data_IF_652677235075
#
_entry.id   IF_652677235075
#
_cell.length_a   1.000
_cell.length_b   1.000
_cell.length_c   1.000
_cell.angle_alpha   90.00
_cell.angle_beta   90.00
_cell.angle_gamma   90.00
#
_symmetry.space_group_name_H-M   'P 1'
#
loop_
_entity.id
_entity.type
_entity.pdbx_description
1 polymer ?
#
# COMPACT_ATOMS: atom_id res chain seq x y z
N UNK A 1 -15.99 -32.10 -14.52
CA UNK A 1 -14.85 -31.00 -14.40
C UNK A 1 -15.70 -30.58 -12.77
N UNK A 2 -14.83 -30.49 -11.96
CA UNK A 2 -15.59 -30.37 -10.89
C UNK A 2 -14.67 -28.98 -10.25
N UNK A 3 -15.74 -27.39 -10.25
CA UNK A 3 -15.19 -26.31 -10.31
C UNK A 3 -15.38 -26.24 -8.46
N UNK A 4 -13.98 -25.99 -7.96
CA UNK A 4 -14.51 -26.08 -6.42
C UNK A 4 -15.23 -24.52 -6.41
N UNK A 5 -15.98 -25.06 -5.08
CA UNK A 5 -16.49 -23.87 -4.64
C UNK A 5 -16.33 -22.67 -3.90
N UNK A 6 -14.65 -22.70 -3.87
CA UNK A 6 -14.01 -21.63 -3.58
C UNK A 6 -14.21 -20.47 -4.42
N UNK A 7 -14.30 -20.88 -5.45
CA UNK A 7 -13.83 -19.79 -6.72
C UNK A 7 -14.78 -18.53 -6.44
N UNK A 8 -16.00 -18.78 -5.58
CA UNK A 8 -17.39 -17.59 -5.87
C UNK A 8 -16.64 -16.47 -4.42
N UNK A 9 -16.06 -17.19 -3.55
CA UNK A 9 -15.07 -16.44 -2.25
C UNK A 9 -14.19 -15.78 -2.29
N UNK A 10 -13.52 -15.75 -4.02
CA UNK A 10 -11.92 -15.40 -4.23
C UNK A 10 -11.73 -14.23 -5.57
N UNK A 11 -10.71 -13.40 -4.91
CA UNK A 11 -10.49 -12.58 -6.04
C UNK A 11 -9.15 -12.58 -6.16
N UNK A 12 -9.27 -11.51 -7.11
CA UNK A 12 -7.78 -10.88 -7.82
C UNK A 12 -7.03 -9.74 -7.45
N UNK A 13 -6.08 -9.11 -6.83
CA UNK A 13 -5.72 -8.00 -7.12
C UNK A 13 -4.46 -7.98 -8.13
N UNK A 14 -4.95 -7.33 -9.15
CA UNK A 14 -4.11 -6.89 -9.99
C UNK A 14 -4.06 -5.36 -10.04
N UNK A 15 -3.09 -5.49 -10.57
CA UNK A 15 -2.70 -3.86 -10.77
C UNK A 15 -2.61 -2.72 -10.07
N UNK A 16 -2.18 -3.18 -9.02
CA UNK A 16 -1.20 -2.69 -7.65
C UNK A 16 0.13 -1.78 -8.13
N UNK A 17 -0.15 0.08 -8.23
CA UNK A 17 0.56 0.87 -8.42
C UNK A 17 0.40 1.95 -7.50
N UNK A 18 1.62 2.53 -7.52
CA UNK A 18 1.59 4.02 -6.53
C UNK A 18 1.85 4.88 -8.12
N UNK A 19 0.81 6.01 -7.86
CA UNK A 19 1.01 7.17 -8.86
C UNK A 19 2.39 7.92 -8.89
N UNK A 20 3.07 8.09 -9.88
CA UNK A 20 4.02 8.83 -9.59
C UNK A 20 4.60 10.42 -8.34
N UNK A 21 3.16 10.97 -9.06
CA UNK A 21 3.13 12.30 -7.87
C UNK A 21 2.71 12.34 -6.20
N UNK A 22 2.26 10.98 -5.78
CA UNK A 22 2.16 10.15 -4.32
C UNK A 22 4.10 10.10 -4.50
N UNK A 23 4.19 9.43 -5.61
CA UNK A 23 6.18 8.99 -4.95
C UNK A 23 6.92 10.34 -4.80
N UNK A 24 6.30 11.67 -5.48
CA UNK A 24 7.19 12.68 -5.80
C UNK A 24 6.60 14.09 -4.32
N UNK A 25 6.00 13.51 -3.83
CA UNK A 25 5.42 14.51 -2.58
C UNK A 25 6.59 15.49 -1.83
N UNK A 26 7.44 15.00 -1.87
CA UNK A 26 8.85 15.94 -1.20
C UNK A 26 9.22 17.10 -2.39
N UNK A 27 9.63 16.28 -3.69
CA UNK A 27 9.92 17.92 -4.64
C UNK A 27 9.27 18.63 -4.96
N UNK A 28 7.94 18.22 -4.95
CA UNK A 28 6.75 19.92 -4.59
C UNK A 28 6.76 20.87 -4.14
N UNK A 29 7.41 20.76 -3.12
CA UNK A 29 7.40 21.41 -1.68
C UNK A 29 8.50 22.46 -2.01
N UNK A 30 9.39 22.72 -3.02
CA UNK A 30 10.28 23.48 -3.66
C UNK A 30 8.96 24.44 -4.25
N UNK A 31 8.94 25.80 -3.71
CA UNK A 31 8.31 26.93 -4.41
C UNK A 31 8.84 27.37 -5.74
N UNK A 32 8.12 27.73 -6.56
CA UNK A 32 9.20 28.38 -7.72
C UNK A 32 9.90 29.59 -7.54
N UNK A 33 11.18 29.28 -7.39
CA UNK A 33 11.95 30.60 -6.89
C UNK A 33 11.76 31.89 -7.17
N UNK A 34 10.10 32.12 -6.79
CA UNK A 34 10.80 33.84 -7.45
C UNK A 34 11.42 34.56 -6.06
N UNK A 35 12.08 35.65 -7.07
CA UNK A 35 12.84 36.22 -6.82
C UNK A 35 13.00 37.38 -5.07
N UNK A 36 13.49 36.46 -4.74
CA UNK A 36 13.51 36.87 -2.82
C UNK A 36 13.58 38.63 -2.75
N UNK A 37 12.68 38.80 -2.15
CA UNK A 37 12.62 40.09 -1.38
C UNK A 37 13.05 39.85 0.06
N UNK A 38 14.11 40.50 0.68
CA UNK A 38 14.46 40.24 1.97
C UNK A 38 13.02 40.71 2.68
N UNK A 39 12.83 39.63 3.84
CA UNK A 39 12.40 40.03 5.46
C UNK A 39 11.98 38.11 5.94
N UNK A 40 12.67 38.57 7.43
CA UNK A 40 11.90 36.93 7.74
C UNK A 40 12.37 35.77 7.73
N UNK A 41 13.84 34.99 7.50
CA UNK A 41 13.37 33.53 7.78
C UNK A 41 12.73 33.04 9.04
N UNK A 42 11.84 32.25 9.00
CA UNK A 42 11.80 31.73 10.53
C UNK A 42 12.60 30.22 10.07
N UNK A 43 13.04 29.76 10.94
CA UNK A 43 14.07 28.17 11.11
C UNK A 43 13.62 27.44 10.59
N UNK A 44 14.09 26.97 9.18
CA UNK A 44 13.86 25.94 8.19
C UNK A 44 14.09 24.58 8.66
N UNK A 45 14.81 24.44 10.02
CA UNK A 45 15.27 23.00 10.55
C UNK A 45 14.72 22.31 11.08
N UNK A 46 13.67 22.18 11.08
CA UNK A 46 12.26 21.67 12.56
C UNK A 46 11.03 20.83 11.52
N UNK A 47 10.58 21.33 10.47
CA UNK A 47 9.73 20.75 9.43
C UNK A 47 10.25 19.85 8.56
N UNK A 48 11.10 19.80 8.22
CA UNK A 48 12.05 18.64 7.35
C UNK A 48 12.03 17.22 8.02
N UNK A 49 12.08 17.42 9.57
CA UNK A 49 11.94 16.11 10.64
C UNK A 49 11.10 15.32 10.36
N UNK A 50 9.79 16.18 10.42
CA UNK A 50 8.30 15.84 10.54
C UNK A 50 8.10 14.77 9.42
N UNK A 51 8.55 15.08 8.29
CA UNK A 51 8.01 14.72 7.01
C UNK A 51 8.89 13.28 7.12
N UNK A 52 8.10 12.06 6.75
CA UNK A 52 8.46 10.97 6.57
C UNK A 52 9.30 10.45 5.70
N UNK A 53 10.54 10.21 5.37
CA UNK A 53 11.29 9.67 4.62
C UNK A 53 10.45 8.71 3.47
N UNK A 54 10.61 9.53 2.09
CA UNK A 54 9.62 8.65 0.74
C UNK A 54 9.30 7.01 0.84
N UNK A 55 10.30 6.33 1.93
CA UNK A 55 10.77 4.95 2.00
C UNK A 55 8.94 4.68 2.99
N UNK A 56 9.47 5.28 3.96
CA UNK A 56 8.14 4.76 5.19
C UNK A 56 7.13 5.47 3.93
N UNK A 57 7.10 6.53 3.47
CA UNK A 57 5.59 7.07 3.06
C UNK A 57 5.04 5.60 1.65
N UNK A 58 6.21 5.29 1.19
CA UNK A 58 5.71 4.40 0.32
C UNK A 58 5.19 3.10 0.76
N UNK A 59 6.08 2.52 1.99
CA UNK A 59 5.59 1.59 2.82
C UNK A 59 4.03 2.00 3.50
N UNK A 60 3.95 3.40 3.62
CA UNK A 60 2.49 3.14 4.43
C UNK A 60 1.56 3.37 3.24
N UNK A 61 1.50 3.73 2.29
CA UNK A 61 0.67 3.60 0.49
C UNK A 61 0.38 2.13 0.57
N UNK A 62 1.49 1.13 0.25
CA UNK A 62 1.44 0.03 0.04
C UNK A 62 0.58 -0.62 0.66
N UNK A 63 0.86 -0.54 2.27
CA UNK A 63 0.40 -1.30 3.01
C UNK A 63 -1.27 -0.93 3.54
N UNK A 64 -1.50 0.55 3.39
CA UNK A 64 -2.78 1.17 3.10
C UNK A 64 -4.02 0.64 2.27
N UNK A 65 -3.26 -0.27 1.05
CA UNK A 65 -3.58 -0.29 -0.32
C UNK A 65 -3.96 -1.98 0.16
N UNK A 66 -2.94 -2.61 0.65
CA UNK A 66 -3.19 -4.29 1.27
C UNK A 66 -4.32 -3.92 2.28
N UNK A 67 -4.47 -3.24 3.39
CA UNK A 67 -5.70 -2.84 4.44
C UNK A 67 -7.00 -2.73 3.59
N UNK A 68 -7.24 -1.93 2.84
CA UNK A 68 -8.46 -1.52 2.33
C UNK A 68 -8.91 -2.76 0.91
N UNK A 69 -8.03 -3.61 0.28
CA UNK A 69 -8.11 -4.73 -0.33
C UNK A 69 -8.48 -6.18 0.95
N UNK A 70 -8.19 -6.25 2.40
CA UNK A 70 -8.29 -6.81 3.27
C UNK A 70 -9.64 -6.52 3.48
N UNK A 71 -9.86 -5.19 4.10
CA UNK A 71 -11.29 -4.64 4.47
C UNK A 71 -13.02 -5.15 3.64
N UNK A 72 -11.93 -4.58 2.64
CA UNK A 72 -13.30 -5.12 1.61
C UNK A 72 -13.60 -6.51 0.93
N UNK A 73 -12.71 -7.46 1.28
CA UNK A 73 -12.73 -8.44 0.91
C UNK A 73 -13.87 -9.02 2.51
N UNK A 74 -13.13 -9.14 3.34
CA UNK A 74 -14.10 -9.39 5.02
C UNK A 74 -15.30 -8.94 4.78
N UNK A 75 -15.61 -7.33 3.95
CA UNK A 75 -16.91 -7.20 4.08
C UNK A 75 -17.99 -7.71 3.01
N UNK A 76 -17.25 -8.13 1.61
CA UNK A 76 -17.88 -8.87 1.01
C UNK A 76 -17.82 -10.69 0.87
N UNK A 77 -17.40 -11.26 1.74
CA UNK A 77 -17.62 -12.22 2.47
C UNK A 77 -16.30 -13.06 1.22
N UNK A 78 -15.76 -12.45 1.21
CA UNK A 78 -14.41 -13.25 0.45
C UNK A 78 -13.03 -13.41 1.00
N UNK A 79 -13.01 -15.12 0.96
CA UNK A 79 -12.39 -15.74 2.10
C UNK A 79 -10.70 -15.29 1.59
N UNK A 80 -10.49 -15.53 0.16
CA UNK A 80 -9.34 -15.28 -0.41
C UNK A 80 -8.97 -14.74 -1.62
N UNK A 81 -7.58 -13.81 -1.46
CA UNK A 81 -6.69 -12.84 -2.59
C UNK A 81 -5.72 -13.76 -3.36
N UNK A 82 -5.88 -13.38 -4.44
CA UNK A 82 -4.91 -14.16 -4.99
C UNK A 82 -3.77 -12.75 -5.91
N UNK A 83 -2.78 -12.69 -5.87
CA UNK A 83 -1.88 -11.64 -6.63
C UNK A 83 -0.65 -12.35 -7.04
N UNK A 84 0.13 -11.85 -8.17
CA UNK A 84 1.16 -11.97 -8.80
C UNK A 84 2.37 -10.89 -8.56
N UNK A 85 3.19 -11.14 -7.58
CA UNK A 85 4.40 -10.18 -7.57
C UNK A 85 5.58 -10.38 -7.29
N UNK A 86 6.63 -9.69 -7.06
CA UNK A 86 7.76 -10.25 -7.01
C UNK A 86 8.32 -10.67 -5.80
N UNK A 87 9.10 -11.16 -5.75
CA UNK A 87 9.88 -11.96 -4.43
C UNK A 87 10.14 -11.40 -3.58
N UNK A 88 11.01 -10.23 -3.68
CA UNK A 88 11.42 -8.84 -3.18
C UNK A 88 10.26 -8.07 -2.43
N UNK A 89 8.77 -8.03 -2.62
CA UNK A 89 7.70 -7.40 -2.71
C UNK A 89 6.83 -8.50 -1.29
N UNK A 90 6.90 -9.17 -2.39
CA UNK A 90 6.31 -11.03 -1.28
C UNK A 90 7.58 -10.88 -0.03
N UNK A 91 8.54 -10.96 0.11
CA UNK A 91 8.98 -10.85 1.41
C UNK A 91 9.51 -9.66 2.20
N UNK A 92 9.12 -8.37 1.55
CA UNK A 92 8.31 -6.99 2.65
C UNK A 92 7.58 -7.33 3.08
N UNK A 93 6.20 -8.11 2.49
CA UNK A 93 5.06 -8.02 2.32
C UNK A 93 4.78 -9.04 4.07
N UNK A 94 5.85 -10.20 3.86
CA UNK A 94 5.71 -11.49 4.89
C UNK A 94 6.29 -10.63 6.18
N UNK A 95 7.39 -10.33 6.15
CA UNK A 95 8.25 -9.32 7.48
C UNK A 95 7.67 -8.61 7.77
N UNK A 96 6.51 -7.76 7.17
CA UNK A 96 5.38 -6.80 7.46
C UNK A 96 4.32 -7.51 8.24
N UNK A 97 4.18 -8.97 8.14
CA UNK A 97 3.26 -9.58 9.49
C UNK A 97 1.95 -10.30 8.43
N UNK A 98 1.85 -10.39 7.29
CA UNK A 98 0.99 -10.85 5.98
C UNK A 98 1.46 -12.01 5.70
N UNK A 99 0.41 -13.00 6.15
CA UNK A 99 0.25 -14.37 5.98
C UNK A 99 0.09 -14.82 4.86
N UNK A 100 1.33 -15.27 3.50
CA UNK A 100 1.50 -14.90 2.04
C UNK A 100 1.60 -16.56 1.88
N UNK A 101 0.64 -17.32 1.30
CA UNK A 101 1.25 -18.58 0.68
C UNK A 101 1.70 -18.46 -0.81
N UNK A 102 2.34 -19.08 -1.09
CA UNK A 102 3.00 -19.18 -2.76
C UNK A 102 1.78 -20.45 -3.15
N UNK A 103 1.51 -20.64 -4.32
CA UNK A 103 0.68 -21.28 -4.69
C UNK A 103 1.12 -21.80 -6.53
N UNK A 104 2.07 -21.81 -6.63
CA UNK A 104 2.86 -22.11 -8.33
C UNK A 104 4.42 -21.58 -8.41
N UNK A 105 4.73 -22.01 -9.58
CA UNK A 105 5.90 -21.58 -9.95
C UNK A 105 5.94 -19.89 -10.22
N UNK A 106 7.56 -19.61 -10.76
CA UNK A 106 7.29 -18.17 -10.97
C UNK A 106 7.09 -18.49 -13.08
N UNK A 107 6.54 -17.22 -13.05
CA UNK A 107 6.42 -16.79 -14.43
C UNK A 107 7.02 -15.36 -14.92
N UNK A 108 7.40 -14.96 -15.78
CA UNK A 108 8.19 -13.93 -16.64
C UNK A 108 6.91 -13.42 -17.29
N UNK A 109 6.59 -11.71 -16.68
CA UNK A 109 5.58 -10.66 -16.55
C UNK A 109 5.94 -9.93 -16.73
N UNK A 110 7.04 -8.79 -16.99
CA UNK A 110 7.52 -7.40 -16.78
C UNK A 110 8.75 -7.78 -15.88
N UNK A 111 9.64 -8.91 -15.87
CA UNK A 111 10.29 -9.27 -15.06
C UNK A 111 9.69 -10.40 -14.13
N UNK A 112 10.20 -11.36 -13.35
CA UNK A 112 9.83 -12.64 -12.95
C UNK A 112 8.99 -12.02 -11.87
N UNK A 113 7.71 -12.63 -11.72
CA UNK A 113 6.52 -12.95 -10.89
C UNK A 113 6.42 -14.07 -10.11
N UNK A 114 5.88 -14.28 -9.33
CA UNK A 114 5.45 -15.30 -7.73
C UNK A 114 4.04 -15.34 -7.95
N UNK A 115 2.68 -16.04 -8.02
CA UNK A 115 1.85 -16.50 -7.70
C UNK A 115 1.28 -16.94 -6.21
N UNK A 116 0.82 -15.71 -5.15
CA UNK A 116 0.57 -15.81 -4.00
C UNK A 116 -1.32 -16.00 -3.67
N UNK A 117 -1.48 -16.41 -2.42
CA UNK A 117 -2.38 -16.53 -1.79
C UNK A 117 -2.23 -15.75 -0.63
N UNK A 118 -3.60 -15.29 0.10
CA UNK A 118 -3.57 -14.26 0.86
C UNK A 118 -4.77 -14.90 1.68
N UNK A 119 -5.42 -15.52 3.05
CA UNK A 119 -6.47 -15.56 3.84
C UNK A 119 -6.98 -14.11 4.05
N UNK A 120 -7.85 -13.74 3.57
CA UNK A 120 -8.65 -11.88 3.87
C UNK A 120 -9.00 -11.73 5.39
N UNK A 121 -9.66 -12.85 5.98
CA UNK A 121 -9.94 -12.35 7.51
C UNK A 121 -9.25 -12.49 7.96
N UNK A 122 -7.61 -13.45 7.99
CA UNK A 122 -6.43 -13.69 8.93
C UNK A 122 -5.81 -12.18 8.55
N UNK A 123 -5.61 -11.56 7.55
CA UNK A 123 -5.02 -10.57 6.96
C UNK A 123 -5.97 -9.13 7.38
N UNK A 124 -7.36 -9.09 7.40
CA UNK A 124 -7.67 -8.21 8.17
C UNK A 124 -7.68 -7.95 9.38
N UNK A 125 -7.85 -8.68 9.99
CA UNK A 125 -7.89 -9.21 11.92
C UNK A 125 -6.08 -9.00 12.64
N UNK A 126 -5.42 -8.77 11.20
CA UNK A 126 -3.80 -8.88 11.95
C UNK A 126 -3.35 -7.47 12.39
N UNK A 127 -3.35 -8.09 13.55
CA UNK A 127 -2.44 -6.39 14.90
C UNK A 127 -1.37 -5.47 14.02
N UNK A 128 -0.79 -5.65 12.88
CA UNK A 128 0.34 -4.80 12.02
C UNK A 128 -0.87 -3.54 11.69
N UNK A 129 -2.13 -3.79 11.47
CA UNK A 129 -2.79 -2.36 11.56
C UNK A 129 -3.18 -1.81 12.31
N UNK A 130 -2.71 -1.82 13.84
CA UNK A 130 -3.12 -1.40 14.74
C UNK A 130 -2.38 0.11 15.16
N UNK A 131 -3.08 0.74 15.24
CA UNK A 131 -2.18 2.56 15.75
C UNK A 131 -2.45 3.09 13.86
N UNK A 132 -1.84 2.09 13.10
CA UNK A 132 -1.50 3.42 11.75
C UNK A 132 -2.88 3.69 10.65
N UNK A 133 -3.92 3.06 11.04
CA UNK A 133 -4.96 2.95 10.27
C UNK A 133 -6.43 3.17 10.77
N UNK A 134 -6.48 3.62 11.50
CA UNK A 134 -7.13 4.24 12.31
C UNK A 134 -8.60 5.51 11.86
N UNK A 135 -8.00 5.82 10.36
CA UNK A 135 -9.33 6.80 9.70
C UNK A 135 -9.65 6.17 8.29
N UNK A 136 -9.37 4.29 8.57
CA UNK A 136 -9.61 3.83 7.12
C UNK A 136 -8.59 4.10 6.16
N UNK A 137 -8.95 3.77 5.11
CA UNK A 137 -7.86 4.19 3.79
C UNK A 137 -7.99 5.62 3.07
N UNK A 138 -9.16 6.11 3.80
CA UNK A 138 -9.44 8.38 3.89
C UNK A 138 -8.04 8.39 3.82
N UNK A 139 -6.99 8.40 4.51
CA UNK A 139 -5.96 8.98 4.94
C UNK A 139 -5.18 10.35 4.03
N UNK A 140 -5.55 9.83 2.86
CA UNK A 140 -4.55 10.67 1.51
C UNK A 140 -5.80 10.91 0.67
N UNK A 141 -6.92 9.99 0.74
CA UNK A 141 -8.72 10.83 -0.16
C UNK A 141 -9.22 11.71 0.12
N UNK A 142 -9.66 12.44 1.29
CA UNK A 142 -10.03 13.32 1.82
C UNK A 142 -9.68 14.56 1.16
N UNK A 143 -9.79 15.04 -0.35
CA UNK A 143 -10.03 16.25 -0.42
C UNK A 143 -11.09 17.11 0.69
N UNK A 144 -10.10 17.58 1.47
CA UNK A 144 -10.55 18.97 1.97
C UNK A 144 -10.61 19.85 1.26
N UNK A 145 -11.64 20.43 0.85
CA UNK A 145 -12.37 21.55 -0.08
C UNK A 145 -12.05 22.37 1.14
N UNK A 146 -11.00 23.92 1.18
CA UNK A 146 -11.03 24.34 1.67
C UNK A 146 -11.27 25.70 0.38
#
# INVERSE_FOLDING_TARGET
>A
MHIPKDLFDAVELSRLCLVKDARNLSKDMDPPHGINDNSDQPKETDIIKLLPNQHKLNRMIIWGLFYAAAKYGYNNNIQYCYFMTSSILARLLRKSGLNLTSIGGSSQHKGERFPFKMNVLESYKNKMWQGAYNCNYQLFSDLRER
#
